data_IF_801441670758
#
_entry.id   IF_801441670758
#
_cell.length_a   1.000
_cell.length_b   1.000
_cell.length_c   1.000
_cell.angle_alpha   90.00
_cell.angle_beta   90.00
_cell.angle_gamma   90.00
#
_symmetry.space_group_name_H-M   'P 1'
#
loop_
_entity.id
_entity.type
_entity.pdbx_description
1 polymer ?
#
# COMPACT_ATOMS: atom_id res chain seq x y z
N UNK A 1 -5.90 43.84 12.40
CA UNK A 1 -4.88 42.81 12.93
C UNK A 1 -5.06 42.09 13.46
N UNK A 2 -5.59 42.17 15.24
CA UNK A 2 -5.69 41.03 15.40
C UNK A 2 -6.59 40.09 14.78
N UNK A 3 -7.60 40.48 13.96
CA UNK A 3 -9.01 39.52 13.80
C UNK A 3 -8.44 38.11 12.99
N UNK A 4 -7.33 39.07 11.52
CA UNK A 4 -6.39 38.40 10.93
C UNK A 4 -6.33 37.12 11.21
N UNK A 5 -5.82 37.18 12.79
CA UNK A 5 -5.31 35.63 13.38
C UNK A 5 -6.58 34.80 13.33
N UNK A 6 -7.75 35.23 13.73
CA UNK A 6 -8.50 33.93 13.82
C UNK A 6 -9.14 33.52 12.72
N UNK A 7 -9.63 34.37 11.61
CA UNK A 7 -9.82 33.15 10.34
C UNK A 7 -8.95 32.36 9.57
N UNK A 8 -7.67 32.46 9.78
CA UNK A 8 -7.13 31.30 9.47
C UNK A 8 -7.51 29.98 9.83
N UNK A 9 -7.38 29.71 11.62
CA UNK A 9 -7.96 29.40 11.94
C UNK A 9 -8.77 28.45 12.17
N UNK A 10 -9.95 28.72 11.72
CA UNK A 10 -11.27 28.59 11.39
C UNK A 10 -11.60 28.23 9.92
N UNK A 11 -10.76 28.73 9.24
CA UNK A 11 -10.95 27.89 7.87
C UNK A 11 -9.28 26.79 7.85
N UNK A 12 -8.78 26.53 8.57
CA UNK A 12 -8.29 25.65 8.59
C UNK A 12 -9.02 24.41 9.24
N UNK A 13 -9.73 24.21 10.32
CA UNK A 13 -10.72 23.60 11.36
C UNK A 13 -11.74 23.35 10.31
N UNK A 14 -11.86 23.72 9.40
CA UNK A 14 -13.24 23.18 8.11
C UNK A 14 -12.43 22.55 7.09
N UNK A 15 -11.51 23.28 6.63
CA UNK A 15 -10.73 22.42 5.39
C UNK A 15 -10.14 20.53 5.65
N UNK A 16 -9.70 20.98 7.29
CA UNK A 16 -9.12 19.49 7.72
C UNK A 16 -10.14 18.52 8.14
N UNK A 17 -11.60 18.85 8.30
CA UNK A 17 -12.81 18.18 8.11
C UNK A 17 -12.88 17.46 6.70
N UNK A 18 -12.54 18.13 5.65
CA UNK A 18 -12.86 17.70 4.34
C UNK A 18 -12.06 17.20 3.62
N UNK A 19 -10.64 17.30 4.22
CA UNK A 19 -9.34 16.30 3.36
C UNK A 19 -8.78 15.30 4.80
N UNK A 20 -9.52 14.95 5.53
CA UNK A 20 -9.61 13.90 6.24
C UNK A 20 -9.19 12.45 5.77
N UNK A 21 -10.13 11.94 4.78
CA UNK A 21 -10.25 10.46 3.97
C UNK A 21 -8.80 10.63 3.02
N UNK A 22 -8.64 11.91 2.84
CA UNK A 22 -7.36 11.44 1.71
C UNK A 22 -6.11 11.56 2.35
N UNK A 23 -6.00 12.51 3.50
CA UNK A 23 -4.63 12.45 4.42
C UNK A 23 -4.44 10.82 5.12
N UNK A 24 -5.37 10.66 5.42
CA UNK A 24 -5.47 8.71 6.07
C UNK A 24 -4.54 8.00 4.58
N UNK A 25 -3.97 8.03 3.74
CA UNK A 25 -3.77 7.68 2.89
C UNK A 25 -2.21 8.10 2.92
N UNK A 26 -1.87 9.25 2.98
CA UNK A 26 -0.37 9.58 3.91
C UNK A 26 -0.19 8.84 4.98
N UNK A 27 -1.00 8.66 5.99
CA UNK A 27 -0.60 7.99 7.49
C UNK A 27 -1.03 6.58 7.42
N UNK A 28 -0.87 5.90 6.46
CA UNK A 28 -0.59 4.41 6.06
C UNK A 28 0.61 4.26 5.58
N UNK A 29 1.82 3.45 6.37
CA UNK A 29 2.79 3.00 5.36
C UNK A 29 2.19 1.46 4.90
N UNK A 30 2.97 1.35 3.98
CA UNK A 30 3.09 0.25 3.17
C UNK A 30 4.80 -0.47 2.94
N UNK A 31 5.12 -1.72 3.48
CA UNK A 31 6.48 -2.10 2.65
C UNK A 31 6.27 -3.13 2.48
N UNK A 32 7.61 -3.93 1.99
CA UNK A 32 7.51 -5.25 1.14
C UNK A 32 8.65 -6.31 2.41
N UNK A 33 7.97 -6.79 2.81
CA UNK A 33 8.15 -8.19 3.75
C UNK A 33 9.53 -8.42 3.64
N UNK A 34 10.53 -8.35 4.32
CA UNK A 34 12.13 -8.06 4.24
C UNK A 34 12.49 -9.61 4.08
N UNK A 35 11.94 -10.39 4.69
CA UNK A 35 12.36 -12.11 4.81
C UNK A 35 12.00 -12.56 3.50
N UNK A 36 13.31 -13.59 3.08
CA UNK A 36 13.48 -14.13 1.74
C UNK A 36 12.32 -15.22 2.07
N UNK A 37 11.68 -15.10 0.80
CA UNK A 37 11.10 -16.41 0.91
C UNK A 37 11.14 -17.24 -0.35
N UNK A 38 12.16 -17.01 -1.35
CA UNK A 38 13.23 -17.31 -2.43
C UNK A 38 14.38 -17.16 -2.29
N UNK A 39 15.42 -17.85 -2.45
CA UNK A 39 17.02 -17.27 -2.19
C UNK A 39 16.95 -16.43 -3.50
N UNK A 40 16.65 -17.09 -5.05
CA UNK A 40 16.63 -16.21 -6.05
C UNK A 40 15.77 -14.81 -6.15
N UNK A 41 14.95 -14.76 -5.12
CA UNK A 41 14.05 -13.26 -5.67
C UNK A 41 14.37 -12.48 -4.92
N UNK A 42 13.83 -11.20 -4.67
CA UNK A 42 13.77 -10.00 -4.05
C UNK A 42 12.71 -10.48 -2.80
N UNK A 43 13.11 -9.90 -1.93
CA UNK A 43 12.68 -9.42 -0.39
C UNK A 43 10.89 -9.79 -0.91
N UNK A 44 10.27 -10.47 -0.49
CA UNK A 44 8.94 -10.17 -0.32
C UNK A 44 8.13 -11.22 -1.60
N UNK A 45 9.06 -11.38 -2.67
CA UNK A 45 8.61 -12.13 -3.84
C UNK A 45 8.46 -13.68 -3.45
N UNK A 46 7.85 -14.30 -3.83
CA UNK A 46 7.73 -15.57 -4.43
C UNK A 46 6.77 -16.29 -5.45
N UNK A 47 6.86 -17.24 -6.05
CA UNK A 47 5.88 -17.97 -7.10
C UNK A 47 4.80 -19.17 -6.33
N UNK A 48 3.88 -19.04 -6.61
CA UNK A 48 2.73 -19.65 -6.14
C UNK A 48 2.75 -20.97 -6.71
N UNK A 49 1.89 -21.82 -6.72
CA UNK A 49 1.52 -23.70 -7.19
C UNK A 49 1.02 -23.24 -8.63
N UNK A 50 0.57 -22.45 -8.73
CA UNK A 50 -0.35 -21.67 -10.39
C UNK A 50 0.77 -21.03 -11.15
N UNK A 51 2.13 -20.70 -10.52
CA UNK A 51 3.38 -20.14 -11.57
C UNK A 51 2.79 -18.45 -11.41
N UNK A 52 2.29 -17.86 -11.03
CA UNK A 52 1.94 -16.56 -10.59
C UNK A 52 3.29 -15.55 -9.62
N UNK A 53 3.72 -14.83 -9.86
CA UNK A 53 4.23 -13.83 -9.40
C UNK A 53 3.61 -13.56 -7.63
N UNK A 54 4.15 -13.38 -6.68
CA UNK A 54 3.29 -12.86 -5.53
C UNK A 54 4.63 -11.69 -5.28
N UNK A 55 4.07 -10.74 -4.13
CA UNK A 55 4.33 -9.97 -3.56
C UNK A 55 3.85 -9.81 -2.45
N UNK A 56 4.67 -10.32 -0.91
CA UNK A 56 3.87 -9.79 0.02
C UNK A 56 4.39 -9.03 0.53
N UNK A 57 3.01 -8.19 1.38
CA UNK A 57 3.80 -6.15 1.93
C UNK A 57 3.14 -6.61 3.39
N UNK A 58 3.22 -5.48 3.97
CA UNK A 58 2.64 -4.72 5.57
C UNK A 58 2.78 -3.80 5.44
N UNK A 59 1.48 -3.31 5.75
CA UNK A 59 0.83 -1.89 5.94
C UNK A 59 0.46 -1.95 7.69
N UNK A 60 0.62 -0.72 7.98
CA UNK A 60 1.24 -0.46 9.10
C UNK A 60 -0.21 0.94 9.33
N UNK A 61 -1.11 0.79 10.56
CA UNK A 61 -2.01 2.49 10.39
C UNK A 61 -1.33 3.67 11.25
N UNK A 62 -0.57 4.45 10.63
CA UNK A 62 -0.13 5.59 11.59
C UNK A 62 -0.75 6.62 12.08
N UNK A 63 -1.98 6.61 11.19
CA UNK A 63 -2.94 7.30 12.19
C UNK A 63 -3.40 7.63 13.23
N UNK A 64 -3.89 8.83 13.54
CA UNK A 64 -4.33 8.69 15.41
C UNK A 64 -6.06 7.68 15.86
N UNK A 65 -6.26 7.67 14.28
CA UNK A 65 -7.77 7.04 14.27
C UNK A 65 -7.60 5.35 13.82
N UNK A 66 -8.76 4.68 14.24
CA UNK A 66 -8.78 3.44 13.49
C UNK A 66 -9.33 3.67 12.49
N UNK A 67 -8.98 2.86 11.25
CA UNK A 67 -9.31 2.53 9.49
C UNK A 67 -9.90 1.88 8.96
N UNK A 68 -10.54 1.18 8.06
CA UNK A 68 -11.40 0.04 7.53
C UNK A 68 -10.09 -0.68 6.44
N UNK A 69 -10.88 -1.17 5.48
CA UNK A 69 -9.48 -2.34 4.52
C UNK A 69 -8.73 -1.20 3.97
N UNK A 70 -7.13 -1.68 4.00
CA UNK A 70 -6.26 -1.01 3.15
C UNK A 70 -6.26 -1.04 2.08
N UNK A 71 -6.50 -0.88 1.08
CA UNK A 71 -5.94 -1.30 -0.65
C UNK A 71 -4.64 -0.75 -1.04
N UNK A 72 -4.06 -1.96 -1.57
CA UNK A 72 -2.53 -1.56 -2.33
C UNK A 72 -2.53 -2.03 -3.41
N UNK A 73 -1.47 -0.90 -3.85
CA UNK A 73 -1.76 -1.65 -5.36
C UNK A 73 0.07 -1.73 -5.70
N UNK A 74 0.22 -2.78 -6.60
CA UNK A 74 1.60 -2.93 -6.76
C UNK A 74 1.88 -3.10 -8.28
N UNK A 75 3.24 -3.13 -8.47
CA UNK A 75 3.46 -2.75 -9.55
C UNK A 75 5.07 -3.33 -10.03
N UNK A 76 5.47 -3.82 -11.31
CA UNK A 76 6.22 -4.81 -11.20
C UNK A 76 7.34 -4.22 -13.09
N UNK A 77 8.61 -4.04 -12.45
CA UNK A 77 9.11 -3.68 -13.62
C UNK A 77 10.24 -4.30 -14.37
N UNK A 78 10.58 -3.97 -15.38
CA UNK A 78 11.97 -5.23 -15.83
C UNK A 78 13.06 -4.35 -15.49
N UNK A 79 14.20 -4.25 -16.31
CA UNK A 79 15.93 -3.60 -16.11
C UNK A 79 15.39 -2.12 -16.96
N UNK A 80 14.63 -1.90 -17.91
CA UNK A 80 14.72 -1.15 -18.53
C UNK A 80 13.20 -0.27 -17.91
N UNK A 81 12.68 -0.49 -16.94
CA UNK A 81 11.61 0.40 -16.22
C UNK A 81 10.06 0.32 -17.09
N UNK A 82 10.13 -0.92 -17.83
CA UNK A 82 9.07 -1.44 -18.68
C UNK A 82 8.19 -1.97 -17.80
N UNK A 83 6.56 -1.45 -17.61
CA UNK A 83 5.78 -2.35 -16.59
C UNK A 83 5.58 -3.64 -17.25
N UNK A 84 5.79 -4.67 -16.42
CA UNK A 84 5.43 -6.10 -16.59
C UNK A 84 4.16 -6.23 -15.94
N UNK A 85 3.52 -5.78 -15.26
CA UNK A 85 2.50 -6.34 -14.71
C UNK A 85 1.80 -5.19 -13.45
N UNK A 86 0.89 -5.58 -13.34
CA UNK A 86 -0.17 -4.66 -12.12
C UNK A 86 -0.78 -5.32 -11.45
N UNK A 87 -1.04 -5.52 -9.79
CA UNK A 87 -1.76 -6.47 -8.70
C UNK A 87 -2.28 -5.41 -8.30
N UNK A 88 -3.12 -5.88 -7.57
CA UNK A 88 -4.08 -5.08 -6.16
C UNK A 88 -4.27 -5.90 -5.01
N UNK A 89 -4.26 -5.24 -4.08
CA UNK A 89 -4.94 -6.24 -2.85
C UNK A 89 -4.93 -5.52 -1.88
N UNK A 90 -6.39 -5.87 -0.90
CA UNK A 90 -6.48 -5.56 -0.03
C UNK A 90 -6.17 -6.25 1.19
N UNK A 91 -6.09 -5.78 2.74
CA UNK A 91 -6.22 -5.85 3.81
C UNK A 91 -7.34 -6.71 4.69
N UNK A 92 -7.60 -8.18 4.91
CA UNK A 92 -8.25 -8.98 5.39
C UNK A 92 -8.95 -8.36 6.71
N UNK A 93 -8.20 -7.48 7.67
CA UNK A 93 -9.09 -7.04 8.62
C UNK A 93 -10.16 -5.89 8.20
N UNK A 94 -11.07 -6.29 9.16
CA UNK A 94 -12.30 -4.96 8.62
C UNK A 94 -11.76 -3.40 9.28
N UNK A 95 -11.13 -3.62 10.47
CA UNK A 95 -10.93 -2.58 10.94
C UNK A 95 -9.14 -2.72 11.60
N UNK A 96 -7.92 -1.38 11.03
CA UNK A 96 -6.71 -1.48 11.67
C UNK A 96 -6.59 -0.01 12.37
N UNK A 97 -6.71 -0.55 13.90
CA UNK A 97 -6.41 0.58 14.79
C UNK A 97 -5.07 1.34 14.77
N UNK A 98 -4.95 2.23 15.33
CA UNK A 98 -3.33 2.94 15.39
C UNK A 98 -2.15 2.46 15.50
N UNK A 99 -1.39 2.49 14.57
CA UNK A 99 -0.14 1.54 14.48
C UNK A 99 -0.22 0.16 14.87
N UNK A 100 -1.58 -0.67 14.29
CA UNK A 100 -1.69 -1.81 14.28
C UNK A 100 -1.54 -2.45 12.60
N UNK A 101 -0.73 -3.27 12.37
CA UNK A 101 -0.31 -3.72 11.44
C UNK A 101 -0.80 -5.20 10.48
N UNK A 102 -0.78 -5.13 9.01
CA UNK A 102 -1.59 -6.16 8.56
C UNK A 102 -0.97 -7.07 7.56
N UNK A 103 -0.73 -7.94 7.01
CA UNK A 103 -0.10 -8.47 5.78
C UNK A 103 -1.09 -7.83 4.68
N UNK A 104 -0.71 -7.86 3.53
CA UNK A 104 -1.28 -8.16 2.20
C UNK A 104 -0.07 -8.66 1.14
N UNK A 105 -1.22 -9.65 -0.06
CA UNK A 105 -0.47 -10.49 -1.01
C UNK A 105 -0.71 -10.19 -2.38
N UNK A 106 0.15 -9.31 -2.74
CA UNK A 106 -0.66 -8.94 -4.43
C UNK A 106 -0.22 -10.38 -5.33
N UNK A 107 -1.03 -10.91 -6.25
CA UNK A 107 -0.84 -11.82 -6.71
C UNK A 107 -0.84 -11.20 -8.27
N UNK A 108 0.52 -11.44 -9.07
CA UNK A 108 0.38 -10.82 -10.21
C UNK A 108 0.42 -12.18 -11.42
N UNK A 109 -0.99 -12.07 -12.19
CA UNK A 109 -1.41 -12.91 -12.91
C UNK A 109 -1.14 -12.65 -14.03
N UNK A 110 -0.64 -11.98 -14.95
CA UNK A 110 -0.16 -11.82 -15.94
C UNK A 110 1.77 -12.11 -16.28
N UNK A 111 2.37 -12.10 -14.90
CA UNK A 111 3.59 -12.22 -14.54
C UNK A 111 4.05 -13.62 -14.10
N UNK A 112 4.36 -14.22 -15.20
CA UNK A 112 3.92 -15.97 -15.26
C UNK A 112 5.14 -16.29 -15.60
N UNK A 113 5.83 -17.63 -15.65
CA UNK A 113 7.19 -18.22 -16.63
C UNK A 113 8.38 -17.36 -16.61
N UNK A 114 8.60 -16.87 -17.98
CA UNK A 114 9.63 -16.24 -18.34
C UNK A 114 9.88 -14.90 -17.61
N UNK A 115 8.97 -14.22 -17.56
CA UNK A 115 8.45 -12.79 -17.19
C UNK A 115 9.15 -12.93 -15.67
N UNK A 116 8.50 -13.81 -14.79
CA UNK A 116 8.88 -13.35 -13.63
C UNK A 116 10.71 -13.14 -13.67
N UNK A 117 11.73 -14.01 -14.52
CA UNK A 117 13.25 -13.47 -14.30
C UNK A 117 13.08 -12.11 -15.15
N UNK A 118 12.51 -11.76 -15.89
CA UNK A 118 12.45 -10.33 -16.00
C UNK A 118 12.21 -9.15 -15.19
N UNK A 119 11.75 -9.06 -14.04
CA UNK A 119 11.16 -8.84 -13.10
C UNK A 119 12.69 -7.56 -12.09
N UNK A 120 12.77 -6.59 -12.45
CA UNK A 120 13.73 -5.92 -11.41
C UNK A 120 13.64 -4.92 -10.51
N UNK A 121 12.61 -4.45 -10.44
CA UNK A 121 11.94 -3.48 -9.76
C UNK A 121 10.44 -3.63 -9.62
N UNK A 122 10.15 -3.15 -8.55
CA UNK A 122 9.06 -3.45 -7.48
C UNK A 122 8.51 -2.13 -7.39
N UNK A 123 7.15 -1.29 -6.82
CA UNK A 123 6.44 -0.84 -6.27
C UNK A 123 5.39 -0.60 -5.68
N UNK A 124 5.47 -0.60 -4.52
CA UNK A 124 3.61 -0.83 -3.49
C UNK A 124 2.97 0.36 -2.77
N UNK A 125 2.10 0.84 -3.57
CA UNK A 125 1.58 2.11 -2.69
C UNK A 125 -0.16 1.91 -2.03
N UNK A 126 0.17 2.51 -1.32
CA UNK A 126 -1.56 2.56 -0.90
C UNK A 126 -2.58 3.49 -1.64
N UNK A 127 -3.65 2.94 -1.90
CA UNK A 127 -4.44 3.56 -2.90
C UNK A 127 -5.50 4.13 -2.59
N UNK A 128 -5.86 3.23 -1.42
CA UNK A 128 -7.21 3.37 -0.94
C UNK A 128 -7.33 2.63 0.74
N UNK A 129 -7.69 3.26 1.46
CA UNK A 129 -8.04 3.50 2.92
C UNK A 129 -9.48 3.80 3.46
N UNK A 130 -10.01 2.35 3.60
CA UNK A 130 -11.86 2.08 4.03
C UNK A 130 -11.71 2.99 5.13
N UNK A 131 -13.19 3.26 4.82
CA UNK A 131 -13.77 3.50 6.04
C UNK A 131 -14.24 2.81 7.19
N UNK A 132 -13.83 2.87 8.34
CA UNK A 132 -14.05 1.97 9.40
C UNK A 132 -15.84 1.92 9.33
N UNK A 133 -16.23 0.49 10.03
CA UNK A 133 -17.57 0.35 9.78
C UNK A 133 -18.55 0.75 10.83
#
# INVERSE_FOLDING_TARGET
MKRAIAWPIIALMAVAGAVAAAELKNEVKVEIQSAGLHADMAPGMYVCAEGHLHIKGTVQNLAAVPVGPIKVAGKVFDADGKLLGTATASTKRPVLNPNETADVNLEFLTVTGPRIKQVKNQTLEVVAVGSKP
#
